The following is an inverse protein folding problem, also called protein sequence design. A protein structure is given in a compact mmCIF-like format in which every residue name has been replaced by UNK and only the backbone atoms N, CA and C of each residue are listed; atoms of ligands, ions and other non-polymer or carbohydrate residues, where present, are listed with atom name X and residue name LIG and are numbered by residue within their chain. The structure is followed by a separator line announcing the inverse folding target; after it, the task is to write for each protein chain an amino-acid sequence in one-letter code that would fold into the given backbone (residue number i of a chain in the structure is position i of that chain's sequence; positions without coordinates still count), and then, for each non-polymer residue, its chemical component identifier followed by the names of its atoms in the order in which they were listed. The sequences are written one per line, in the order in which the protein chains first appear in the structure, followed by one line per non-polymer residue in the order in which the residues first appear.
data_IF_041589381304
#
_entry.id   IF_041589381304
#
_cell.length_a   1.000
_cell.length_b   1.000
_cell.length_c   1.000
_cell.angle_alpha   90.00
_cell.angle_beta   90.00
_cell.angle_gamma   90.00
#
_symmetry.space_group_name_H-M   'P 1'
#
loop_
_entity.id
_entity.type
_entity.pdbx_description
1 polymer ?
#
# COMPACT_ATOMS: atom_id res chain seq x y z
N UNK A 1 7.58 -22.63 18.50
CA UNK A 1 6.79 -22.73 16.95
C UNK A 1 6.25 -21.63 16.70
N UNK A 2 6.11 -20.47 17.66
CA UNK A 2 5.97 -18.88 17.08
C UNK A 2 7.30 -18.19 16.73
N UNK A 3 7.78 -18.86 17.76
CA UNK A 3 9.85 -17.45 17.38
C UNK A 3 10.60 -18.50 16.48
N UNK A 4 9.87 -19.64 15.46
CA UNK A 4 11.00 -20.44 14.35
C UNK A 4 10.33 -19.92 13.02
N UNK A 5 8.95 -20.29 13.67
CA UNK A 5 7.96 -19.99 11.89
C UNK A 5 7.29 -18.33 11.59
N UNK A 6 7.66 -17.40 12.55
CA UNK A 6 6.91 -16.05 12.86
C UNK A 6 5.20 -16.33 12.85
N UNK A 7 4.80 -17.11 13.02
CA UNK A 7 3.45 -16.94 12.50
C UNK A 7 2.97 -17.20 14.33
N UNK A 8 1.82 -16.08 14.34
CA UNK A 8 1.59 -15.91 16.04
C UNK A 8 0.80 -17.42 16.20
N UNK A 9 0.89 -17.44 17.47
CA UNK A 9 0.47 -18.80 18.19
C UNK A 9 -1.07 -19.31 17.77
N UNK A 10 -1.87 -18.13 18.04
CA UNK A 10 -3.51 -18.48 17.60
C UNK A 10 -3.50 -18.94 16.16
N UNK A 11 -2.45 -18.46 15.09
CA UNK A 11 -2.91 -19.10 13.97
C UNK A 11 -2.15 -20.43 13.93
N UNK A 12 -1.46 -21.03 14.46
CA UNK A 12 -0.56 -22.37 14.86
C UNK A 12 -1.64 -23.01 15.38
N UNK A 13 -2.05 -22.61 16.49
CA UNK A 13 -3.41 -23.41 17.34
C UNK A 13 -4.92 -23.59 16.62
N UNK A 14 -5.35 -22.38 16.11
CA UNK A 14 -6.88 -22.81 15.25
C UNK A 14 -6.60 -22.00 14.07
N UNK A 15 -6.00 -22.86 12.96
CA UNK A 15 -5.56 -22.09 11.41
C UNK A 15 -7.15 -22.30 10.80
N UNK A 16 -7.73 -21.22 10.35
CA UNK A 16 -8.64 -21.02 9.55
C UNK A 16 -8.37 -20.56 7.86
N UNK A 17 -8.82 -21.27 6.95
CA UNK A 17 -8.02 -21.18 5.12
C UNK A 17 -9.20 -19.58 5.16
N UNK A 18 -8.57 -19.17 4.44
CA UNK A 18 -8.98 -17.79 4.00
C UNK A 18 -8.60 -16.52 3.42
N UNK A 19 -8.88 -15.75 3.04
CA UNK A 19 -8.40 -14.55 2.13
C UNK A 19 -8.03 -12.98 2.78
N UNK A 20 -8.24 -13.39 4.52
CA UNK A 20 -8.13 -11.94 5.80
C UNK A 20 -6.73 -12.71 6.09
N UNK A 21 -6.20 -11.39 6.41
CA UNK A 21 -5.14 -11.22 6.75
C UNK A 21 -3.61 -11.19 5.80
N UNK A 22 -3.75 -10.85 4.18
CA UNK A 22 -3.14 -11.42 3.59
C UNK A 22 -2.04 -11.32 3.85
N UNK A 23 -1.18 -10.17 3.77
CA UNK A 23 -0.26 -9.70 4.21
C UNK A 23 0.59 -10.70 4.88
N UNK A 24 -0.06 -11.11 6.28
CA UNK A 24 1.16 -11.77 7.06
C UNK A 24 0.55 -12.78 6.68
N UNK A 25 -0.42 -13.78 5.52
CA UNK A 25 0.10 -15.03 5.35
C UNK A 25 1.21 -15.12 3.75
N UNK A 26 1.11 -14.50 3.16
CA UNK A 26 1.99 -13.63 2.25
C UNK A 26 3.56 -13.47 3.18
N UNK A 27 3.83 -13.24 4.60
CA UNK A 27 5.08 -13.56 4.69
C UNK A 27 5.48 -14.80 5.49
N UNK A 28 4.54 -15.23 6.02
CA UNK A 28 4.54 -16.73 6.55
C UNK A 28 5.33 -17.20 5.39
N UNK A 29 5.08 -17.49 4.07
CA UNK A 29 5.21 -18.09 3.17
C UNK A 29 6.74 -17.34 1.94
N UNK A 30 7.00 -16.45 2.80
CA UNK A 30 7.94 -15.36 1.99
C UNK A 30 9.49 -15.69 2.29
N UNK A 31 9.84 -16.57 2.72
CA UNK A 31 10.95 -17.58 2.82
C UNK A 31 11.07 -18.83 2.40
N UNK A 32 9.51 -19.34 1.72
CA UNK A 32 9.82 -20.78 1.33
C UNK A 32 10.79 -20.75 0.19
N UNK A 33 10.77 -22.34 -0.43
CA UNK A 33 11.96 -22.75 -1.76
C UNK A 33 10.67 -23.85 -1.91
N UNK A 34 10.64 -24.09 -3.83
CA UNK A 34 9.87 -24.77 -4.57
C UNK A 34 10.78 -25.50 -5.26
N UNK A 35 10.31 -26.25 -5.74
CA UNK A 35 11.07 -27.12 -6.70
C UNK A 35 10.76 -26.62 -8.05
N UNK A 36 9.82 -26.11 -7.81
CA UNK A 36 8.71 -25.97 -9.29
C UNK A 36 8.73 -24.73 -9.35
N UNK A 37 9.47 -23.23 -9.98
CA UNK A 37 8.89 -21.88 -9.97
C UNK A 37 7.92 -21.69 -9.60
N UNK A 38 6.70 -22.01 -10.39
CA UNK A 38 4.76 -22.34 -9.94
C UNK A 38 4.67 -22.18 -8.47
N UNK A 39 5.13 -23.17 -8.19
CA UNK A 39 4.56 -23.69 -7.09
C UNK A 39 5.22 -22.97 -5.54
N UNK A 40 5.46 -21.68 -5.93
CA UNK A 40 5.53 -20.80 -4.96
C UNK A 40 4.53 -20.22 -4.79
N UNK A 41 3.23 -19.90 -5.94
CA UNK A 41 2.26 -19.56 -5.79
C UNK A 41 0.61 -20.87 -5.34
N UNK A 42 0.91 -21.61 -5.67
CA UNK A 42 0.16 -22.62 -6.19
C UNK A 42 -0.03 -23.85 -4.68
N UNK A 43 1.34 -23.44 -3.68
CA UNK A 43 1.45 -24.05 -2.66
C UNK A 43 0.80 -23.07 -1.35
N UNK A 44 0.20 -22.06 -1.94
CA UNK A 44 -0.93 -21.05 -1.14
C UNK A 44 -2.19 -21.34 -1.39
N UNK A 45 -2.94 -21.78 -2.41
CA UNK A 45 -4.14 -22.22 -2.00
C UNK A 45 -4.69 -22.83 -1.30
N UNK A 46 -4.69 -23.59 -0.48
CA UNK A 46 -5.12 -24.10 1.07
C UNK A 46 -4.68 -23.14 1.82
N UNK A 47 -3.73 -22.36 2.10
CA UNK A 47 -3.89 -21.60 2.95
C UNK A 47 -4.61 -20.35 3.11
N UNK A 48 -4.83 -19.74 1.62
CA UNK A 48 -5.87 -18.82 1.00
C UNK A 48 -7.68 -19.24 0.89
N UNK A 49 -7.69 -20.57 0.79
CA UNK A 49 -8.70 -21.75 0.10
C UNK A 49 -9.50 -20.96 -0.99
N UNK A 50 -8.16 -21.06 -1.97
CA UNK A 50 -8.42 -20.28 -3.54
C UNK A 50 -8.19 -21.39 -4.37
N UNK A 51 -9.00 -21.79 -5.23
CA UNK A 51 -9.72 -22.84 -6.14
C UNK A 51 -9.13 -21.48 -7.79
N UNK A 52 -7.94 -21.38 -8.11
CA UNK A 52 -7.66 -21.23 -9.40
C UNK A 52 -6.50 -22.29 -10.46
N UNK A 53 -7.22 -22.08 -11.71
CA UNK A 53 -6.60 -23.35 -12.71
C UNK A 53 -5.09 -23.66 -12.79
N UNK A 54 -4.34 -24.47 -12.40
CA UNK A 54 -2.71 -25.21 -11.91
C UNK A 54 -2.65 -24.96 -13.85
N UNK A 55 -1.39 -23.70 -14.11
CA UNK A 55 -0.64 -23.61 -15.06
C UNK A 55 0.53 -23.85 -15.32
N UNK A 56 0.81 -25.54 -15.47
CA UNK A 56 2.50 -25.58 -15.27
C UNK A 56 2.99 -24.95 -16.83
N UNK A 57 4.30 -24.46 -16.58
CA UNK A 57 5.26 -23.85 -18.00
C UNK A 57 5.10 -22.55 -17.30
N UNK A 58 4.62 -22.10 -16.94
CA UNK A 58 4.48 -20.56 -16.82
C UNK A 58 5.63 -19.73 -15.53
N UNK A 59 6.09 -19.09 -15.47
CA UNK A 59 6.80 -17.81 -14.83
C UNK A 59 6.50 -18.31 -13.54
N UNK A 60 7.23 -18.32 -12.29
CA UNK A 60 6.47 -18.21 -10.72
C UNK A 60 6.68 -16.89 -10.90
N UNK A 61 6.56 -15.76 -11.53
CA UNK A 61 5.81 -14.45 -11.24
C UNK A 61 4.66 -14.51 -11.69
N UNK A 62 4.35 -14.97 -13.04
CA UNK A 62 2.98 -15.39 -13.27
C UNK A 62 2.21 -15.73 -12.39
N UNK A 63 2.37 -17.05 -11.98
CA UNK A 63 2.02 -18.03 -11.09
C UNK A 63 1.48 -16.93 -9.57
N UNK A 64 2.50 -16.31 -9.52
CA UNK A 64 2.15 -15.17 -8.22
C UNK A 64 1.82 -14.52 -8.63
N UNK A 65 1.79 -13.72 -9.73
CA UNK A 65 0.22 -12.38 -9.91
C UNK A 65 -0.83 -13.03 -10.13
N UNK A 66 -1.12 -13.80 -10.39
CA UNK A 66 -2.40 -14.64 -10.75
C UNK A 66 -3.04 -14.78 -8.97
N UNK A 67 -2.12 -15.09 -8.46
CA UNK A 67 -2.57 -15.75 -6.70
C UNK A 67 -2.94 -14.29 -6.29
N UNK A 68 -2.02 -13.40 -6.03
CA UNK A 68 -2.60 -11.85 -5.70
C UNK A 68 -3.26 -11.31 -6.48
N UNK A 69 -3.84 -11.13 -7.60
CA UNK A 69 -4.94 -10.69 -8.59
C UNK A 69 -5.96 -11.08 -7.80
N UNK A 70 -6.20 -12.63 -7.62
CA UNK A 70 -7.38 -13.68 -6.66
C UNK A 70 -7.68 -12.96 -5.28
N UNK A 71 -6.70 -12.85 -4.56
CA UNK A 71 -6.91 -12.36 -3.03
C UNK A 71 -7.04 -11.22 -3.40
N UNK A 72 -6.78 -10.41 -3.67
CA UNK A 72 -6.82 -8.89 -3.90
C UNK A 72 -9.05 -8.38 -4.35
N UNK A 73 -9.05 -9.28 -5.35
CA UNK A 73 -10.37 -9.42 -5.82
C UNK A 73 -11.69 -9.41 -4.80
N UNK A 74 -10.88 -10.90 -3.97
CA UNK A 74 -11.61 -11.55 -2.93
C UNK A 74 -11.90 -10.69 -2.14
N UNK A 75 -10.47 -10.34 -0.77
CA UNK A 75 -10.13 -9.69 0.18
C UNK A 75 -10.87 -8.43 0.25
N UNK A 76 -10.20 -7.26 -1.20
CA UNK A 76 -9.90 -6.31 -0.91
C UNK A 76 -9.56 -5.52 0.20
N UNK A 77 -8.64 -6.49 0.62
CA UNK A 77 -7.56 -6.11 1.59
C UNK A 77 -5.93 -5.45 0.72
N UNK A 78 -5.91 -4.05 1.23
CA UNK A 78 -5.11 -3.35 0.47
C UNK A 78 -3.47 -3.37 0.94
N UNK A 79 -3.38 -4.37 1.83
CA UNK A 79 -2.12 -4.42 3.01
C UNK A 79 -1.36 -5.12 2.08
N UNK A 80 -2.23 -6.13 0.95
CA UNK A 80 -1.29 -6.80 -0.20
C UNK A 80 0.04 -6.25 -1.03
N UNK A 81 -0.54 -4.65 -1.31
CA UNK A 81 0.20 -3.82 -1.99
C UNK A 81 1.68 -3.41 -1.02
N UNK A 82 1.72 -3.95 0.30
CA UNK A 82 2.64 -3.14 1.45
C UNK A 82 4.21 -4.31 1.21
N UNK A 83 4.86 -4.21 0.13
CA UNK A 83 5.76 -5.02 -0.39
C UNK A 83 7.09 -4.01 -0.89
N UNK A 84 8.33 -4.50 -0.15
CA UNK A 84 9.10 -3.63 -0.86
C UNK A 84 10.22 -4.80 -2.20
N UNK A 85 10.61 -4.39 -3.21
CA UNK A 85 11.28 -5.11 -3.71
C UNK A 85 10.98 -4.88 -5.44
N UNK A 86 11.57 -5.97 -6.04
CA UNK A 86 11.30 -5.56 -7.28
C UNK A 86 10.11 -5.89 -8.23
N UNK A 87 9.13 -5.02 -8.92
CA UNK A 87 8.17 -5.18 -9.64
C UNK A 87 8.01 -6.64 -10.75
N UNK A 88 6.50 -7.62 -10.30
CA UNK A 88 6.61 -7.92 -11.22
C UNK A 88 6.24 -7.34 -12.86
N UNK A 89 6.47 -8.42 -13.70
CA UNK A 89 6.02 -8.01 -15.59
C UNK A 89 4.85 -8.61 -15.39
N UNK A 90 4.12 -9.16 -14.09
CA UNK A 90 2.75 -9.45 -13.73
C UNK A 90 1.60 -7.85 -14.55
N UNK A 91 2.33 -7.38 -13.12
CA UNK A 91 1.42 -6.25 -12.92
C UNK A 91 2.41 -4.99 -11.76
N UNK A 92 2.61 -3.97 -12.01
CA UNK A 92 3.69 -2.84 -11.23
C UNK A 92 2.77 -2.66 -9.73
N UNK A 93 2.13 -2.98 -9.31
CA UNK A 93 1.68 -3.20 -8.08
C UNK A 93 1.93 -4.87 -6.99
N UNK A 94 2.29 -5.87 -7.85
CA UNK A 94 2.47 -6.93 -7.40
C UNK A 94 4.05 -7.03 -7.46
N UNK A 95 4.82 -7.96 -6.77
CA UNK A 95 6.06 -8.29 -6.44
C UNK A 95 6.24 -9.54 -7.22
N UNK A 96 7.46 -9.22 -7.81
CA UNK A 96 8.25 -10.64 -8.97
C UNK A 96 8.04 -11.60 -7.86
N UNK A 97 8.73 -11.70 -6.54
CA UNK A 97 9.25 -12.50 -5.61
C UNK A 97 7.88 -12.35 -4.15
N UNK A 98 8.25 -13.56 -4.00
CA UNK A 98 7.09 -13.70 -2.49
C UNK A 98 8.21 -12.98 -1.54
N UNK A 99 9.81 -13.19 -1.60
CA UNK A 99 10.64 -12.73 -0.51
C UNK A 99 9.89 -10.99 -0.64
N UNK A 100 9.41 -10.39 -1.20
CA UNK A 100 9.29 -9.09 -1.31
C UNK A 100 8.06 -8.78 0.09
N UNK A 101 7.83 -9.94 0.90
CA UNK A 101 6.32 -9.47 2.31
C UNK A 101 7.85 -10.36 3.36
N UNK A 102 8.99 -10.30 3.36
CA UNK A 102 9.77 -10.58 4.33
C UNK A 102 9.89 -9.39 5.13
N UNK A 103 10.37 -8.02 5.21
CA UNK A 103 10.21 -7.00 5.60
C UNK A 103 8.76 -6.29 5.96
N UNK A 104 9.11 -6.29 7.15
CA UNK A 104 7.67 -5.09 7.26
C UNK A 104 7.88 -3.98 7.30
N UNK A 105 7.01 -3.38 7.03
CA UNK A 105 7.77 -1.85 6.44
C UNK A 105 7.32 -1.20 7.95
N UNK A 106 8.69 -0.71 8.51
CA UNK A 106 8.69 -0.23 10.02
C UNK A 106 7.52 0.25 9.76
N UNK A 107 6.26 0.00 10.85
CA UNK A 107 5.43 1.04 11.41
C UNK A 107 6.23 2.06 11.70
N UNK A 108 5.90 3.55 11.84
CA UNK A 108 6.83 4.79 11.85
C UNK A 108 6.65 4.27 13.83
N UNK A 109 7.49 3.80 14.44
CA UNK A 109 7.65 3.38 15.75
C UNK A 109 5.77 3.94 16.71
N UNK A 110 5.03 2.99 16.90
CA UNK A 110 4.16 3.38 17.90
C UNK A 110 5.04 4.48 19.34
N UNK A 111 6.55 4.37 19.52
CA UNK A 111 6.87 5.52 20.14
C UNK A 111 7.95 6.35 19.31
N UNK A 112 7.58 7.45 19.04
CA UNK A 112 8.39 8.33 18.51
C UNK A 112 7.73 9.63 18.95
N UNK A 113 7.92 10.30 19.96
CA UNK A 113 7.72 11.02 20.59
C UNK A 113 5.96 11.81 20.65
N UNK A 114 5.08 11.05 21.80
CA UNK A 114 4.69 12.33 22.33
C UNK A 114 4.87 13.52 22.55
N UNK A 115 5.23 13.98 21.27
CA UNK A 115 5.27 15.70 21.44
C UNK A 115 3.53 15.91 22.45
N UNK A 116 3.93 16.27 22.85
CA UNK A 116 2.59 17.18 23.88
C UNK A 116 2.31 18.18 23.16
N UNK A 117 1.83 18.51 21.67
CA UNK A 117 0.90 19.92 21.57
C UNK A 117 -0.47 19.06 22.07
N UNK A 118 -0.61 20.57 22.43
CA UNK A 118 -2.20 20.19 23.09
C UNK A 118 -2.94 19.78 22.26
N UNK A 119 -4.15 19.03 21.58
CA UNK A 119 -5.14 19.13 21.30
C UNK A 119 -6.27 20.76 21.35
N UNK A 120 -4.96 21.53 20.33
CA UNK A 120 -5.89 23.01 20.39
C UNK A 120 -6.83 22.26 19.17
N UNK A 121 -8.15 22.72 19.35
CA UNK A 121 -8.65 22.75 18.28
C UNK A 121 -9.01 22.49 16.92
N UNK A 122 -9.49 21.58 17.00
CA UNK A 122 -10.59 21.01 15.92
C UNK A 122 -11.57 21.41 16.48
N UNK A 123 -12.89 22.30 15.44
CA UNK A 123 -13.82 22.66 16.11
C UNK A 123 -14.61 21.16 15.82
N UNK A 124 -15.68 21.32 16.83
CA UNK A 124 -16.48 19.96 16.84
C UNK A 124 -17.79 19.63 15.27
N UNK A 125 -17.22 18.46 15.22
CA UNK A 125 -18.33 17.86 14.25
C UNK A 125 -18.75 18.43 12.90
N UNK A 126 -17.37 19.22 12.35
CA UNK A 126 -17.21 19.79 10.90
C UNK A 126 -18.44 18.84 10.08
N UNK A 127 -19.12 19.86 9.18
CA UNK A 127 -19.88 19.02 8.41
C UNK A 127 -19.02 18.51 7.20
N UNK A 128 -17.74 18.81 6.82
CA UNK A 128 -16.45 18.45 6.59
C UNK A 128 -15.83 16.93 6.52
N UNK A 129 -16.46 16.65 7.90
CA UNK A 129 -15.42 15.06 8.23
C UNK A 129 -16.70 14.35 8.07
N UNK A 130 -17.94 14.78 8.24
CA UNK A 130 -19.37 13.82 8.37
C UNK A 130 -19.45 13.82 6.68
N UNK A 131 -18.99 14.48 5.82
CA UNK A 131 -18.61 14.17 4.32
C UNK A 131 -17.52 13.25 3.98
N UNK A 132 -16.33 13.48 4.56
CA UNK A 132 -15.25 12.72 4.25
C UNK A 132 -15.56 11.23 4.80
N UNK A 133 -16.21 11.15 6.12
CA UNK A 133 -16.32 9.91 6.63
C UNK A 133 -17.47 8.83 5.56
N UNK A 134 -18.21 9.47 4.73
CA UNK A 134 -19.17 9.09 3.55
C UNK A 134 -18.37 8.77 2.69
N UNK A 135 -17.62 9.33 2.26
CA UNK A 135 -16.75 9.74 0.72
C UNK A 135 -15.91 8.34 1.02
N UNK A 136 -15.35 7.80 2.34
CA UNK A 136 -14.43 7.12 2.57
C UNK A 136 -15.48 5.65 2.63
N UNK A 137 -16.69 5.57 3.35
CA UNK A 137 -17.12 4.41 3.57
C UNK A 137 -18.29 3.86 2.31
N UNK A 138 -18.32 5.11 1.79
CA UNK A 138 -19.07 4.58 0.43
C UNK A 138 -18.41 4.01 -0.36
N UNK A 139 -17.10 4.06 -0.44
CA UNK A 139 -16.02 3.71 -1.05
C UNK A 139 -16.07 2.29 -2.26
N UNK A 140 -16.00 2.19 -3.35
CA UNK A 140 -15.67 0.64 -3.79
C UNK A 140 -14.77 -0.16 -3.45
N UNK A 141 -14.71 -1.38 -3.87
CA UNK A 141 -13.75 -1.99 -3.01
C UNK A 141 -12.40 -2.31 -3.98
N UNK A 142 -11.23 -2.42 -3.81
CA UNK A 142 -10.19 -2.69 -4.42
C UNK A 142 -10.49 -4.26 -5.53
N UNK A 143 -10.15 -3.95 -6.78
CA UNK A 143 -10.80 -4.73 -7.88
C UNK A 143 -9.57 -4.94 -8.65
N UNK A 144 -9.36 -6.03 -8.94
CA UNK A 144 -8.25 -6.89 -10.73
C UNK A 144 -8.64 -7.40 -11.49
N UNK A 145 -9.16 -6.41 -12.43
CA UNK A 145 -9.69 -7.05 -13.84
C UNK A 145 -8.93 -6.49 -14.91
N UNK A 146 -8.95 -7.69 -15.48
CA UNK A 146 -8.23 -7.57 -17.20
C UNK A 146 -7.08 -6.87 -16.78
N UNK A 147 -6.30 -7.72 -15.77
CA UNK A 147 -4.83 -7.09 -15.44
C UNK A 147 -4.54 -5.27 -15.37
N UNK A 148 -5.88 -4.78 -14.94
CA UNK A 148 -5.60 -3.93 -14.09
C UNK A 148 -5.91 -3.43 -12.85
N UNK A 149 -5.72 -2.83 -11.73
CA UNK A 149 -6.12 -3.16 -10.46
C UNK A 149 -6.69 -1.26 -10.68
N UNK A 150 -8.20 -2.02 -10.02
CA UNK A 150 -8.94 -0.52 -9.61
C UNK A 150 -8.73 -0.36 -8.22
N UNK A 151 -8.40 0.57 -7.89
CA UNK A 151 -7.80 1.13 -6.63
C UNK A 151 -8.09 2.43 -6.26
N UNK A 152 -9.13 2.48 -5.15
CA UNK A 152 -9.69 3.38 -4.28
C UNK A 152 -8.14 3.93 -3.62
N UNK A 153 -7.98 5.72 -3.40
CA UNK A 153 -6.87 5.79 -3.15
C UNK A 153 -7.23 7.46 -2.81
N UNK A 154 -6.72 7.43 -1.55
CA UNK A 154 -6.43 9.15 -0.92
C UNK A 154 -5.25 9.79 -1.80
N UNK A 155 -5.45 10.42 -3.15
CA UNK A 155 -4.20 11.49 -4.02
C UNK A 155 -3.59 12.33 -3.25
N UNK A 156 -2.41 12.96 -3.58
CA UNK A 156 -1.60 13.80 -3.27
C UNK A 156 -0.71 13.92 -4.64
N UNK A 157 -0.94 15.18 -5.11
CA UNK A 157 -0.46 15.42 -6.31
C UNK A 157 0.67 15.99 -5.96
N UNK A 158 1.73 15.52 -6.65
CA UNK A 158 3.60 15.48 -6.52
C UNK A 158 3.48 17.36 -7.39
N UNK A 159 3.98 18.61 -6.60
CA UNK A 159 4.23 19.65 -6.62
C UNK A 159 6.18 19.37 -7.33
N UNK A 160 7.12 18.94 -6.61
CA UNK A 160 7.72 19.12 -7.32
C UNK A 160 8.87 18.31 -6.83
N UNK A 161 9.78 17.42 -7.77
CA UNK A 161 10.84 16.83 -7.62
C UNK A 161 12.16 17.49 -8.03
N UNK A 162 13.34 17.11 -6.87
CA UNK A 162 14.34 18.16 -6.97
C UNK A 162 15.38 16.99 -7.14
N UNK A 163 16.46 16.30 -7.55
CA UNK A 163 16.69 15.46 -7.59
C UNK A 163 18.25 15.89 -6.12
N UNK A 164 18.73 15.25 -5.48
CA UNK A 164 20.22 15.45 -4.70
C UNK A 164 21.09 15.51 -5.28
N UNK A 165 22.25 15.64 -5.01
CA UNK A 165 23.29 15.56 -4.76
C UNK A 165 23.75 14.18 -4.97
N UNK A 166 23.93 12.99 -5.33
CA UNK A 166 24.63 11.73 -5.54
C UNK A 166 26.13 11.81 -4.53
N UNK A 167 25.88 10.45 -4.03
CA UNK A 167 27.61 10.16 -3.35
C UNK A 167 28.20 9.66 -4.38
N UNK A 168 29.12 10.04 -4.68
CA UNK A 168 30.38 9.72 -6.14
C UNK A 168 30.48 7.94 -5.66
N UNK A 169 30.49 7.54 -4.36
CA UNK A 169 31.29 6.33 -4.04
C UNK A 169 30.09 5.21 -4.40
N UNK A 170 28.47 5.97 -4.68
CA UNK A 170 27.55 4.59 -4.47
C UNK A 170 26.33 5.15 -5.52
N UNK A 171 26.04 4.19 -6.67
CA UNK A 171 24.72 4.51 -7.67
C UNK A 171 23.64 4.58 -6.79
N UNK A 172 23.11 5.43 -6.20
CA UNK A 172 21.90 6.05 -6.22
C UNK A 172 21.81 6.92 -6.07
N UNK A 173 20.23 7.53 -6.30
CA UNK A 173 19.62 8.29 -7.12
C UNK A 173 18.74 8.84 -5.71
N UNK A 174 19.10 10.12 -5.00
CA UNK A 174 18.17 10.66 -4.12
C UNK A 174 17.15 11.70 -4.73
N UNK A 175 15.86 11.80 -4.32
CA UNK A 175 15.34 12.86 -5.07
C UNK A 175 14.33 13.77 -3.93
N UNK A 176 14.18 14.49 -3.75
CA UNK A 176 12.87 15.52 -2.06
C UNK A 176 11.88 15.55 -3.24
N UNK A 177 11.33 15.29 -2.59
CA UNK A 177 9.40 14.99 -3.26
C UNK A 177 8.76 16.02 -2.47
N UNK A 178 7.91 17.05 -3.47
CA UNK A 178 7.36 18.10 -2.42
C UNK A 178 5.88 17.40 -2.95
N UNK A 179 4.97 17.43 -2.23
CA UNK A 179 3.09 16.83 -2.73
C UNK A 179 2.05 17.46 -1.82
N UNK A 180 1.06 17.87 -2.70
CA UNK A 180 0.36 18.60 -1.72
C UNK A 180 -0.60 18.23 -0.28
N UNK A 181 -0.75 18.67 0.44
CA UNK A 181 -0.59 18.42 1.97
C UNK A 181 0.02 17.50 2.80
N UNK A 182 1.14 17.02 1.78
CA UNK A 182 2.62 15.91 2.90
C UNK A 182 3.54 16.59 2.81
N UNK A 183 4.35 16.48 4.19
CA UNK A 183 5.31 16.88 4.75
C UNK A 183 6.45 16.78 3.32
N UNK A 184 7.30 17.82 3.19
CA UNK A 184 8.65 17.33 2.02
C UNK A 184 9.17 15.70 2.50
N UNK A 185 9.29 14.77 1.75
CA UNK A 185 9.86 13.41 1.66
C UNK A 185 10.78 13.49 1.05
N UNK A 186 11.91 12.51 1.12
CA UNK A 186 13.04 12.28 0.54
C UNK A 186 12.90 10.01 0.36
N UNK A 187 13.13 10.09 -1.00
CA UNK A 187 13.38 8.58 -1.33
C UNK A 187 14.67 8.29 -2.46
N UNK A 188 15.38 7.12 -1.89
CA UNK A 188 16.38 7.14 -2.57
C UNK A 188 16.16 5.67 -3.30
N UNK A 189 17.03 5.82 -4.95
CA UNK A 189 16.29 4.57 -5.79
C UNK A 189 17.88 3.95 -6.40
N UNK A 190 17.59 2.74 -6.34
CA UNK A 190 18.98 2.05 -7.12
C UNK A 190 19.02 3.12 -8.36
N UNK A 191 17.84 3.13 -9.32
CA UNK A 191 17.64 3.49 -10.92
C UNK A 191 16.96 5.06 -11.00
N UNK A 192 17.58 5.65 -12.02
CA UNK A 192 17.52 7.12 -12.41
C UNK A 192 16.06 7.14 -12.73
N UNK A 193 15.24 8.38 -12.14
CA UNK A 193 13.75 8.05 -12.39
C UNK A 193 13.83 8.90 -13.84
N UNK A 194 12.76 8.26 -14.80
CA UNK A 194 12.43 8.78 -16.39
C UNK A 194 12.55 10.25 -16.44
N UNK A 195 12.97 11.12 -17.03
CA UNK A 195 12.77 12.55 -17.44
C UNK A 195 11.17 12.63 -17.26
N UNK A 196 10.42 12.13 -17.85
CA UNK A 196 8.84 12.26 -17.87
C UNK A 196 8.32 11.95 -16.21
N UNK A 197 8.60 11.48 -15.33
CA UNK A 197 8.62 11.65 -14.08
C UNK A 197 8.82 12.84 -13.20
N UNK A 198 9.71 13.41 -13.93
CA UNK A 198 10.31 14.93 -13.02
C UNK A 198 9.64 15.95 -13.63
N UNK A 199 8.08 15.79 -14.39
CA UNK A 199 7.26 16.63 -14.81
C UNK A 199 6.44 17.09 -13.79
N UNK A 200 5.95 18.26 -13.98
CA UNK A 200 4.81 18.97 -13.21
C UNK A 200 3.47 17.98 -13.06
N UNK A 201 3.25 17.53 -12.45
CA UNK A 201 2.12 16.40 -12.02
C UNK A 201 2.00 14.81 -12.55
N UNK A 202 3.33 14.70 -13.26
CA UNK A 202 3.20 13.29 -13.62
C UNK A 202 3.11 12.30 -12.76
N UNK A 203 3.77 12.76 -11.50
CA UNK A 203 3.90 11.76 -10.20
C UNK A 203 2.92 12.13 -9.38
N UNK A 204 2.19 11.05 -8.79
CA UNK A 204 1.47 10.94 -7.64
C UNK A 204 1.58 10.55 -6.48
N UNK A 205 1.80 10.65 -5.21
CA UNK A 205 1.63 10.17 -4.10
C UNK A 205 0.44 9.65 -3.50
N UNK A 206 0.23 8.06 -3.06
CA UNK A 206 -1.13 7.66 -3.16
C UNK A 206 -1.35 6.68 -1.85
N UNK A 207 -2.07 6.95 -0.78
CA UNK A 207 -2.53 6.01 0.16
C UNK A 207 -3.31 5.09 -0.25
N UNK A 208 -3.25 3.99 -0.87
CA UNK A 208 -4.79 3.04 -1.00
C UNK A 208 -5.43 3.05 0.05
N UNK A 209 -6.84 3.05 -0.16
CA UNK A 209 -8.24 3.11 0.64
C UNK A 209 -8.77 1.83 0.51
N UNK A 210 -9.37 1.14 1.77
CA UNK A 210 -10.44 0.24 1.83
C UNK A 210 -11.10 1.25 2.83
N UNK A 211 -12.82 0.67 3.08
CA UNK A 211 -13.64 0.88 3.72
C UNK A 211 -13.70 0.12 5.41
N UNK A 212 -13.11 -1.40 4.94
CA UNK A 212 -13.02 -2.05 6.54
C UNK A 212 -12.10 -1.52 7.10
N UNK A 213 -11.11 -0.49 6.77
CA UNK A 213 -10.44 0.27 7.99
C UNK A 213 -10.79 1.46 8.87
N UNK A 214 -12.81 1.79 8.37
CA UNK A 214 -13.41 2.93 9.49
C UNK A 214 -13.97 1.76 10.43
N UNK A 215 -13.22 0.78 10.60
CA UNK A 215 -14.41 0.03 11.89
C UNK A 215 -15.68 -0.51 11.52
N UNK A 216 -16.14 -1.25 12.35
CA UNK A 216 -17.92 -1.61 12.36
C UNK A 216 -18.61 -0.22 11.93
N UNK A 217 -19.56 -0.50 10.63
CA UNK A 217 -20.64 0.87 10.39
C UNK A 217 -21.82 0.96 12.15
N UNK A 218 -20.92 1.49 12.42
CA UNK A 218 -21.32 2.50 14.13
C UNK A 218 -21.97 3.90 13.47
N UNK A 219 -22.80 3.94 14.31
CA UNK A 219 -23.27 5.56 14.47
C UNK A 219 -21.99 6.37 14.43
N UNK A 220 -21.70 7.38 13.78
CA UNK A 220 -20.25 8.30 13.53
C UNK A 220 -20.73 9.17 14.59
N UNK A 221 -19.93 8.47 15.93
CA UNK A 221 -20.07 9.48 16.64
C UNK A 221 -19.03 10.21 17.27
N UNK A 222 -18.68 10.62 18.21
CA UNK A 222 -17.40 11.65 18.45
C UNK A 222 -15.94 11.06 18.57
N UNK A 223 -15.92 9.68 19.27
CA UNK A 223 -15.02 9.20 19.38
C UNK A 223 -14.38 8.43 18.25
N UNK A 224 -15.46 8.39 16.98
CA UNK A 224 -15.31 7.47 15.48
C UNK A 224 -14.24 9.01 14.74
N UNK A 225 -14.84 10.17 15.13
CA UNK A 225 -14.86 11.41 14.15
C UNK A 225 -12.96 11.36 14.63
N UNK A 226 -12.82 11.25 15.87
CA UNK A 226 -11.92 11.23 16.50
C UNK A 226 -10.38 10.42 16.09
N UNK A 227 -10.83 9.10 15.93
CA UNK A 227 -10.34 8.29 15.39
C UNK A 227 -10.03 7.97 14.48
N UNK A 228 -10.52 8.43 13.17
CA UNK A 228 -10.38 8.50 11.78
C UNK A 228 -9.44 10.09 11.79
N UNK A 229 -9.69 11.04 12.16
CA UNK A 229 -8.60 11.75 11.98
C UNK A 229 -7.24 10.96 12.49
N UNK A 230 -7.30 10.55 13.83
CA UNK A 230 -5.83 10.11 14.34
C UNK A 230 -5.28 9.12 13.28
N UNK A 231 -6.11 8.40 12.70
CA UNK A 231 -5.66 7.35 11.94
C UNK A 231 -5.19 8.11 10.17
N UNK A 232 -5.84 9.48 10.05
CA UNK A 232 -5.11 10.12 8.69
C UNK A 232 -3.83 10.43 8.58
N UNK A 233 -3.83 10.66 10.50
CA UNK A 233 -2.98 11.71 10.69
C UNK A 233 -1.34 10.92 10.56
N UNK A 234 -1.37 9.60 10.94
CA UNK A 234 -0.55 9.03 11.11
C UNK A 234 0.51 8.62 9.85
N UNK A 235 1.51 8.68 10.32
CA UNK A 235 2.88 8.22 8.59
C UNK A 235 2.40 7.32 8.07
N UNK A 236 2.52 7.03 7.12
CA UNK A 236 1.83 5.81 6.50
C UNK A 236 2.55 5.13 5.47
N UNK A 237 2.58 4.35 4.78
CA UNK A 237 3.36 3.57 3.30
C UNK A 237 2.58 3.81 1.84
N UNK A 238 2.47 5.21 1.79
CA UNK A 238 2.12 4.99 -0.09
C UNK A 238 2.94 4.27 -1.13
N UNK A 239 1.69 4.66 -2.15
CA UNK A 239 2.67 3.89 -3.43
C UNK A 239 2.65 5.57 -4.03
N UNK A 240 4.19 5.04 -4.92
CA UNK A 240 4.49 6.32 -5.66
C UNK A 240 4.32 5.80 -7.17
N UNK A 241 3.13 6.74 -7.76
CA UNK A 241 2.78 6.19 -9.28
C UNK A 241 3.29 7.36 -10.23
N UNK A 242 3.35 6.73 -11.16
CA UNK A 242 3.29 7.51 -12.40
C UNK A 242 2.37 7.65 -13.52
N UNK A 243 1.74 8.69 -13.78
CA UNK A 243 0.71 8.79 -15.08
C UNK A 243 1.11 8.39 -16.39
N UNK A 244 0.38 7.75 -16.64
CA UNK A 244 0.43 6.81 -17.86
C UNK A 244 -0.85 7.64 -18.96
N UNK A 245 -0.45 7.69 -20.51
CA UNK A 245 -1.93 7.65 -21.27
C UNK A 245 -2.67 7.09 -21.17
N UNK A 246 -4.01 7.25 -21.34
CA UNK A 246 -5.42 7.13 -21.11
C UNK A 246 -5.45 7.13 -19.40
N UNK A 247 -5.32 7.62 -18.52
CA UNK A 247 -5.48 8.05 -17.08
C UNK A 247 -5.28 6.96 -16.70
N UNK A 248 -4.10 6.15 -16.96
CA UNK A 248 -3.44 4.48 -16.28
C UNK A 248 -2.33 5.13 -15.43
N UNK A 249 -2.11 4.44 -14.00
CA UNK A 249 -0.64 4.82 -13.23
C UNK A 249 -0.29 3.29 -12.96
N UNK A 250 1.23 3.49 -12.91
CA UNK A 250 1.69 2.79 -12.85
C UNK A 250 2.97 2.90 -11.75
N UNK A 251 2.97 1.91 -10.43
CA UNK A 251 3.58 1.82 -9.48
C UNK A 251 5.12 1.73 -9.88
N UNK A 252 5.83 2.76 -9.61
CA UNK A 252 7.52 3.22 -9.42
C UNK A 252 7.83 3.41 -7.91
N UNK A 253 9.31 3.35 -7.81
CA UNK A 253 10.37 3.06 -6.30
C UNK A 253 9.47 1.98 -5.76
N UNK A 254 9.18 1.04 -6.41
CA UNK A 254 8.50 -0.63 -5.42
C UNK A 254 9.88 -1.28 -4.73
N UNK A 255 11.29 -0.98 -4.69
CA UNK A 255 11.88 -1.21 -3.92
C UNK A 255 12.24 -0.67 -2.87
N UNK A 256 11.72 0.93 -2.67
CA UNK A 256 12.26 1.63 -1.75
C UNK A 256 10.62 2.09 -1.14
N UNK A 257 10.71 1.79 0.83
CA UNK A 257 9.82 2.57 1.49
C UNK A 257 9.34 4.03 1.10
N UNK A 258 8.29 4.14 0.70
CA UNK A 258 8.48 5.44 0.52
C UNK A 258 6.58 5.65 1.88
N UNK A 259 7.73 6.50 3.08
CA UNK A 259 6.81 6.85 4.21
C UNK A 259 6.92 8.65 4.07
N UNK A 260 5.42 8.64 4.23
CA UNK A 260 5.06 9.81 4.32
C UNK A 260 3.91 9.84 5.63
N UNK A 261 3.70 11.53 5.63
CA UNK A 261 3.05 12.15 6.85
C UNK A 261 2.19 13.29 6.06
N UNK A 262 0.94 13.85 7.08
CA UNK A 262 0.53 15.01 6.35
C UNK A 262 1.47 16.44 6.95
N UNK A 263 0.49 17.55 6.55
CA UNK A 263 1.72 18.73 6.74
C UNK A 263 0.85 19.11 8.67
N UNK A 264 -0.70 18.76 8.15
CA UNK A 264 -1.41 19.91 9.32
C UNK A 264 -2.82 19.48 9.14
N UNK A 265 -3.64 19.44 10.20
CA UNK A 265 -5.35 18.94 10.59
C UNK A 265 -6.08 19.24 9.22
N UNK A 266 -6.01 20.90 8.49
CA UNK A 266 -6.86 21.43 7.21
C UNK A 266 -6.22 20.15 6.51
N UNK A 267 -5.42 19.32 6.14
CA UNK A 267 -5.17 18.81 4.71
C UNK A 267 -6.08 17.37 5.15
N UNK A 268 -5.98 16.58 6.17
CA UNK A 268 -6.84 15.82 6.34
C UNK A 268 -8.63 15.94 5.74
N UNK A 269 -9.02 17.28 5.67
CA UNK A 269 -10.21 17.91 5.15
C UNK A 269 -10.25 17.91 3.93
N UNK A 270 -8.93 18.22 3.42
CA UNK A 270 -8.86 18.30 1.89
C UNK A 270 -8.52 16.71 1.25
N UNK A 271 -8.65 15.95 1.29
CA UNK A 271 -8.38 14.48 1.11
C UNK A 271 -9.61 14.96 -0.43
N UNK A 272 -8.95 13.99 -1.28
CA UNK A 272 -9.63 13.53 -2.07
C UNK A 272 -9.56 12.00 -2.32
N UNK A 273 -10.42 11.57 -2.40
CA UNK A 273 -10.30 10.21 -2.57
C UNK A 273 -10.99 10.18 -4.10
N UNK A 274 -10.23 9.28 -4.86
CA UNK A 274 -10.11 9.33 -6.72
C UNK A 274 -10.40 7.66 -6.66
N UNK A 275 -10.45 6.99 -7.57
CA UNK A 275 -10.33 5.32 -7.90
C UNK A 275 -9.69 5.77 -8.86
N UNK A 276 -8.26 4.90 -8.89
CA UNK A 276 -7.24 4.66 -10.21
C UNK A 276 -7.05 3.92 -10.34
N UNK A 277 -6.81 3.74 -11.74
CA UNK A 277 -6.33 1.88 -12.64
C UNK A 277 -5.00 2.31 -12.78
N UNK A 278 -4.20 1.06 -12.14
CA UNK A 278 -3.28 0.99 -11.93
C UNK A 278 -2.90 -0.24 -13.40
N UNK A 279 -1.91 -0.18 -13.80
CA UNK A 279 -0.95 -1.08 -14.77
C UNK A 279 0.20 -1.45 -13.97
#
# INVERSE_FOLDING_TARGET
LEKVTGIESRFLANFSPGVDDARSRLQWASKRSTTRPEDIAYSLFGIFNLHLPILYGKSAENALGRLLAEITSQSGDISILDWIGEASSFHSCFPAHITSYQTLPSSPSLHAEEESSPMSQLPATSRALRRLHRLLADSALPQFINRRLILPCIVHRVIAVQPQGGDPSTPSYTYKIQASGLKPLEITLPDKLEEAAMEQGALQVVRPWHSKLLGLPGKLDAMAEEQLVFTLRRPFNALLLMRLPHNEYKRIASSTLVSVQLVDSPSVLQTKLQTLTIV
#
